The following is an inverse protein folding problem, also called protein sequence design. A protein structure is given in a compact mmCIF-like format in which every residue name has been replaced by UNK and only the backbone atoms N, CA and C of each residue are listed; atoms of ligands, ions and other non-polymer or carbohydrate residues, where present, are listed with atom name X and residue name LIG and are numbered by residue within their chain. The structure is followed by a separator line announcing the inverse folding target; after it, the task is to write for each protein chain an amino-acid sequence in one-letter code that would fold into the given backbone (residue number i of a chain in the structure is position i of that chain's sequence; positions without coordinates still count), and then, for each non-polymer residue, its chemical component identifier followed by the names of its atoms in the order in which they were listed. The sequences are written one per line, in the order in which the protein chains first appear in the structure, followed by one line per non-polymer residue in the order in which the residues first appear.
data_IF_931531997583
#
_entry.id   IF_931531997583
#
_cell.length_a   1.000
_cell.length_b   1.000
_cell.length_c   1.000
_cell.angle_alpha   90.00
_cell.angle_beta   90.00
_cell.angle_gamma   90.00
#
_symmetry.space_group_name_H-M   'P 1'
#
loop_
_entity.id
_entity.type
_entity.pdbx_description
1 polymer ?
#
# COMPACT_ATOMS: atom_id res chain seq x y z
N UNK A 1 39.53 53.08 -40.36
CA UNK A 1 39.08 52.66 -38.75
C UNK A 1 38.05 52.13 -39.08
N UNK A 2 37.11 51.21 -38.31
CA UNK A 2 36.34 50.40 -37.67
C UNK A 2 36.72 48.80 -38.05
N UNK A 3 37.84 48.43 -37.57
CA UNK A 3 37.43 46.77 -37.21
C UNK A 3 37.31 46.54 -35.78
N UNK A 4 37.14 45.73 -35.27
CA UNK A 4 36.96 45.29 -34.44
C UNK A 4 35.56 45.40 -33.14
N UNK A 5 34.34 45.16 -33.79
CA UNK A 5 32.75 45.57 -33.06
C UNK A 5 32.09 43.87 -33.21
N UNK A 6 32.72 43.16 -33.16
CA UNK A 6 31.71 41.84 -33.35
C UNK A 6 32.59 40.52 -32.46
N UNK A 7 33.15 40.91 -31.73
CA UNK A 7 33.29 39.86 -30.79
C UNK A 7 33.16 39.39 -29.66
N UNK A 8 32.43 40.82 -29.12
CA UNK A 8 32.25 40.66 -27.75
C UNK A 8 30.59 40.24 -27.19
N UNK A 9 29.78 39.62 -28.20
CA UNK A 9 28.17 39.37 -27.63
C UNK A 9 28.22 37.92 -27.91
N UNK A 10 29.52 37.09 -28.28
CA UNK A 10 29.38 35.42 -28.16
C UNK A 10 29.79 34.66 -26.77
N UNK A 11 30.34 35.50 -25.86
CA UNK A 11 30.46 34.90 -24.46
C UNK A 11 29.84 35.07 -23.85
N UNK A 12 28.31 35.71 -23.12
CA UNK A 12 27.63 35.69 -22.75
C UNK A 12 26.52 34.77 -22.44
N UNK A 13 26.35 34.18 -23.70
CA UNK A 13 25.27 33.36 -23.37
C UNK A 13 25.98 31.42 -22.83
N UNK A 14 27.05 31.18 -22.17
CA UNK A 14 27.69 30.26 -21.70
C UNK A 14 27.59 29.76 -19.99
N UNK A 15 26.65 30.77 -19.34
CA UNK A 15 26.28 31.20 -17.75
C UNK A 15 24.77 30.42 -17.87
N UNK A 16 24.51 29.84 -17.19
CA UNK A 16 23.34 28.75 -16.49
C UNK A 16 22.41 28.24 -17.34
N UNK A 17 22.81 27.01 -18.10
CA UNK A 17 22.54 26.14 -17.86
C UNK A 17 22.95 25.55 -17.14
N UNK A 18 23.18 25.65 -16.23
CA UNK A 18 22.42 24.50 -14.60
C UNK A 18 21.54 23.49 -15.05
N UNK A 19 21.92 22.64 -15.73
CA UNK A 19 21.38 20.91 -15.82
C UNK A 19 20.67 21.03 -14.65
N UNK A 20 19.49 20.98 -14.30
CA UNK A 20 19.42 20.13 -12.86
C UNK A 20 19.43 18.62 -13.97
N UNK A 21 20.27 18.10 -13.78
CA UNK A 21 20.60 16.31 -13.71
C UNK A 21 19.43 16.10 -12.71
N UNK A 22 18.40 16.21 -13.18
CA UNK A 22 17.35 15.17 -12.72
C UNK A 22 18.00 13.69 -11.69
N UNK A 23 18.49 13.51 -11.01
CA UNK A 23 18.98 12.11 -11.01
C UNK A 23 17.65 11.46 -11.34
N UNK A 24 18.22 10.62 -12.59
CA UNK A 24 17.50 9.91 -12.91
C UNK A 24 16.60 8.93 -11.89
N UNK A 25 15.38 9.30 -12.15
CA UNK A 25 14.39 8.03 -10.96
C UNK A 25 15.04 6.94 -11.11
N UNK A 26 15.91 6.49 -9.73
CA UNK A 26 16.18 5.00 -10.21
C UNK A 26 15.72 4.15 -10.60
N UNK A 27 16.01 3.78 -11.31
CA UNK A 27 15.33 2.46 -12.14
C UNK A 27 14.73 1.36 -11.14
N UNK A 28 14.32 1.38 -10.62
CA UNK A 28 13.59 0.62 -9.75
C UNK A 28 12.34 0.10 -10.27
N UNK A 29 12.49 -1.30 -10.47
CA UNK A 29 11.30 -2.26 -11.66
C UNK A 29 10.37 -2.09 -9.99
N UNK A 30 9.24 -1.99 -10.75
CA UNK A 30 8.05 -2.40 -9.56
C UNK A 30 8.10 -4.07 -9.30
N UNK A 31 8.22 -4.79 -8.51
CA UNK A 31 8.07 -6.24 -7.90
C UNK A 31 6.91 -6.89 -8.75
N UNK A 32 7.15 -7.98 -8.43
CA UNK A 32 6.12 -9.00 -9.46
C UNK A 32 4.78 -8.84 -8.49
N UNK A 33 3.72 -8.93 -8.60
CA UNK A 33 2.80 -9.20 -7.80
C UNK A 33 2.38 -10.56 -7.78
N UNK A 34 2.20 -11.66 -6.23
CA UNK A 34 2.43 -12.79 -6.20
C UNK A 34 1.04 -12.72 -4.84
N UNK A 35 -0.09 -13.62 -5.04
CA UNK A 35 -0.89 -14.21 -4.70
C UNK A 35 -1.02 -15.53 -4.21
N UNK A 36 -0.70 -16.00 -3.17
CA UNK A 36 -0.96 -17.65 -2.57
C UNK A 36 -2.42 -17.61 -2.64
N UNK A 37 -2.28 -18.96 -3.63
CA UNK A 37 -3.48 -19.52 -4.05
C UNK A 37 -4.67 -19.57 -2.70
N UNK A 38 -4.24 -19.97 -1.60
CA UNK A 38 -4.98 -19.77 -0.54
C UNK A 38 -5.53 -18.55 -0.23
N UNK A 39 -4.98 -17.83 -0.40
CA UNK A 39 -5.58 -16.21 -0.17
C UNK A 39 -6.74 -15.51 -1.30
N UNK A 40 -6.98 -16.25 -2.55
CA UNK A 40 -7.71 -15.81 -3.57
C UNK A 40 -9.10 -16.05 -2.99
N UNK A 41 -9.66 -16.81 -2.44
CA UNK A 41 -10.96 -16.72 -1.69
C UNK A 41 -11.20 -15.73 -1.08
N UNK A 42 -10.16 -15.19 0.25
CA UNK A 42 -10.72 -14.11 0.88
C UNK A 42 -10.41 -12.71 0.32
N UNK A 43 -9.60 -12.53 -0.88
CA UNK A 43 -9.46 -11.67 -1.66
C UNK A 43 -10.36 -10.84 -2.24
N UNK A 44 -11.12 -12.21 -2.82
CA UNK A 44 -12.37 -11.59 -3.63
C UNK A 44 -13.02 -11.52 -2.68
N UNK A 45 -13.84 -12.29 -1.74
CA UNK A 45 -14.49 -12.09 -0.83
C UNK A 45 -14.51 -10.61 -0.04
N UNK A 46 -12.99 -9.91 -0.19
CA UNK A 46 -12.94 -8.59 0.61
C UNK A 46 -13.77 -7.30 -0.96
N UNK A 47 -13.54 -7.84 -2.21
CA UNK A 47 -13.99 -7.02 -3.48
C UNK A 47 -14.91 -6.87 -3.18
N UNK A 48 -15.94 -8.17 -3.22
CA UNK A 48 -17.43 -8.24 -3.56
C UNK A 48 -17.85 -7.32 -2.01
N UNK A 49 -17.47 -7.11 -0.80
CA UNK A 49 -18.00 -6.93 0.57
C UNK A 49 -18.01 -4.99 -0.27
N UNK A 50 -16.44 -4.60 -0.46
CA UNK A 50 -16.43 -2.77 -0.93
C UNK A 50 -17.60 -3.04 -1.92
N UNK A 51 -17.48 -3.70 -3.01
CA UNK A 51 -18.54 -3.61 -4.31
C UNK A 51 -20.02 -2.95 -3.58
N UNK A 52 -20.57 -3.83 -2.79
CA UNK A 52 -21.80 -3.94 -1.90
C UNK A 52 -21.67 -2.48 -0.91
N UNK A 53 -20.40 -1.52 -0.55
CA UNK A 53 -20.86 -0.83 0.22
C UNK A 53 -20.14 0.63 -1.01
N UNK A 54 -20.74 0.68 -2.12
CA UNK A 54 -20.45 1.61 -3.12
C UNK A 54 -18.81 2.13 -3.16
N UNK A 55 -17.60 1.22 -2.93
CA UNK A 55 -16.66 1.59 -3.05
C UNK A 55 -16.14 1.42 -4.70
N UNK A 56 -15.46 2.15 -5.16
CA UNK A 56 -15.27 1.88 -6.97
C UNK A 56 -14.00 1.24 -6.92
N UNK A 57 -14.68 0.43 -8.26
CA UNK A 57 -13.24 0.02 -8.84
C UNK A 57 -12.12 0.37 -9.15
N UNK A 58 -12.35 2.05 -9.08
CA UNK A 58 -10.58 2.21 -9.39
C UNK A 58 -9.93 2.47 -7.75
N UNK A 59 -10.75 2.33 -6.80
CA UNK A 59 -10.33 2.01 -5.27
C UNK A 59 -9.65 0.32 -5.25
N UNK A 60 -11.02 -0.28 -5.56
CA UNK A 60 -10.97 -1.90 -5.61
C UNK A 60 -9.89 -2.45 -5.81
N UNK A 61 -9.48 -2.13 -7.21
CA UNK A 61 -8.35 -2.30 -8.35
C UNK A 61 -7.15 -2.33 -7.73
N UNK A 62 -6.61 -1.73 -6.91
CA UNK A 62 -5.36 -1.46 -5.80
C UNK A 62 -5.02 -2.68 -5.46
N UNK A 63 -6.18 -3.16 -5.00
CA UNK A 63 -5.85 -4.66 -4.22
C UNK A 63 -4.68 -5.23 -5.17
N UNK A 64 -5.12 -5.86 -6.58
CA UNK A 64 -4.53 -5.99 -7.04
C UNK A 64 -3.00 -6.12 -7.61
N UNK A 65 -2.92 -4.39 -6.95
CA UNK A 65 -1.06 -4.54 -7.02
C UNK A 65 -0.23 -5.11 -5.85
N UNK A 66 -1.02 -5.57 -4.63
CA UNK A 66 -0.28 -6.47 -3.58
C UNK A 66 -0.31 -7.58 -3.85
N UNK A 67 0.75 -7.91 -2.78
CA UNK A 67 1.80 -9.15 -2.98
C UNK A 67 1.42 -9.60 -1.80
N UNK A 68 0.73 -11.27 -1.38
CA UNK A 68 0.48 -11.48 -0.45
C UNK A 68 0.41 -13.61 -0.42
N UNK A 69 1.51 -13.42 0.75
CA UNK A 69 2.32 -14.45 1.09
C UNK A 69 2.16 -15.32 2.59
N UNK A 70 2.26 -16.40 2.58
CA UNK A 70 2.75 -16.48 3.92
C UNK A 70 4.05 -16.43 4.75
N UNK A 71 4.20 -16.27 5.82
CA UNK A 71 5.40 -16.31 6.67
C UNK A 71 5.56 -16.55 7.51
N UNK A 72 7.05 -16.41 7.99
CA UNK A 72 6.87 -16.51 9.78
C UNK A 72 7.45 -15.40 10.29
N UNK A 73 6.36 -14.94 11.39
CA UNK A 73 6.21 -13.43 12.39
C UNK A 73 7.04 -13.27 13.39
N UNK A 74 8.52 -13.71 13.27
CA UNK A 74 8.94 -13.47 14.82
C UNK A 74 9.34 -12.44 14.81
N UNK A 75 8.67 -11.57 16.21
CA UNK A 75 8.76 -10.25 16.54
C UNK A 75 9.75 -10.61 17.48
N UNK A 76 10.85 -9.58 17.99
CA UNK A 76 11.88 -8.84 18.67
C UNK A 76 11.90 -9.48 19.81
N UNK A 77 10.63 -9.04 20.39
CA UNK A 77 10.53 -9.63 21.86
C UNK A 77 9.26 -10.59 22.26
N UNK A 78 8.82 -12.05 21.14
CA UNK A 78 8.43 -12.92 21.60
C UNK A 78 7.04 -13.11 22.34
N UNK A 79 6.34 -12.28 22.37
CA UNK A 79 4.98 -12.04 23.21
C UNK A 79 4.12 -11.25 22.39
N UNK A 80 4.31 -10.67 21.49
CA UNK A 80 3.34 -9.94 20.88
C UNK A 80 2.76 -11.24 19.68
N UNK A 81 1.73 -11.98 19.33
CA UNK A 81 1.08 -12.32 18.41
C UNK A 81 0.71 -11.51 17.37
N UNK A 82 0.87 -11.42 16.35
CA UNK A 82 0.17 -10.74 15.01
C UNK A 82 -0.04 -11.56 13.72
N UNK A 83 -1.38 -11.42 13.69
CA UNK A 83 -1.87 -12.23 12.07
C UNK A 83 -1.69 -12.24 11.23
N UNK A 84 -0.88 -10.94 10.75
CA UNK A 84 -0.18 -10.21 9.12
C UNK A 84 0.96 -8.85 9.78
N UNK A 85 1.28 -8.64 9.11
CA UNK A 85 1.62 -7.56 8.52
C UNK A 85 1.81 -6.80 6.90
N UNK A 86 1.84 -5.87 6.85
CA UNK A 86 1.76 -5.01 5.66
C UNK A 86 3.24 -4.46 5.35
N UNK A 87 3.81 -4.24 4.35
CA UNK A 87 5.18 -3.81 4.34
C UNK A 87 4.84 -3.22 2.87
N UNK A 88 4.97 -2.03 2.77
CA UNK A 88 5.14 -0.47 1.65
C UNK A 88 6.96 -0.27 1.28
N UNK A 89 7.25 -0.42 0.48
CA UNK A 89 8.52 0.46 -0.40
C UNK A 89 8.43 1.01 -1.66
N UNK A 90 8.83 2.30 -1.16
CA UNK A 90 8.96 3.08 -2.16
C UNK A 90 10.03 4.02 -2.41
N UNK A 91 10.33 4.62 -3.71
CA UNK A 91 11.13 5.52 -4.23
C UNK A 91 10.63 7.45 -3.26
N UNK A 92 11.13 8.37 -3.93
CA UNK A 92 10.72 9.27 -3.84
C UNK A 92 9.35 9.82 -4.49
N UNK A 93 9.70 8.92 -5.22
CA UNK A 93 8.16 8.99 -6.44
C UNK A 93 7.52 7.67 -6.64
N UNK A 94 7.87 7.00 -6.66
CA UNK A 94 7.10 5.51 -7.28
C UNK A 94 6.85 4.50 -5.62
N UNK A 95 5.53 3.77 -5.43
CA UNK A 95 4.91 2.90 -5.00
C UNK A 95 5.72 1.54 -5.48
N UNK A 96 6.85 0.75 -5.24
CA UNK A 96 7.36 -0.13 -6.12
C UNK A 96 7.07 -1.86 -5.71
N UNK A 97 6.52 -2.10 -4.24
CA UNK A 97 6.36 -3.05 -3.56
C UNK A 97 5.35 -2.83 -2.82
N UNK A 98 4.45 -3.58 -2.57
CA UNK A 98 3.33 -3.86 -1.42
C UNK A 98 3.13 -5.17 -1.20
N UNK A 99 3.29 -5.47 -0.14
CA UNK A 99 3.44 -6.65 0.50
C UNK A 99 3.06 -6.96 1.82
N UNK A 100 1.69 -7.86 1.77
CA UNK A 100 1.28 -8.41 2.97
C UNK A 100 1.79 -10.08 3.38
N UNK A 101 2.24 -10.20 4.94
CA UNK A 101 3.21 -11.03 4.96
C UNK A 101 1.76 -12.20 6.26
N UNK A 102 1.08 -13.10 6.13
CA UNK A 102 0.33 -13.89 7.15
C UNK A 102 1.06 -14.50 8.12
N UNK A 103 0.82 -14.78 9.42
CA UNK A 103 1.34 -16.13 9.86
C UNK A 103 1.05 -16.91 9.61
N UNK A 104 1.79 -17.78 9.40
CA UNK A 104 1.16 -19.43 8.86
C UNK A 104 0.57 -20.11 10.26
N UNK A 105 1.61 -19.71 11.73
CA UNK A 105 1.50 -20.73 12.43
C UNK A 105 -0.03 -20.54 13.41
N UNK A 106 -0.56 -19.52 12.88
CA UNK A 106 -1.90 -19.16 13.51
C UNK A 106 -3.17 -19.05 11.93
N UNK A 107 -2.60 -18.74 11.20
CA UNK A 107 -3.86 -19.08 10.10
C UNK A 107 -4.88 -20.11 10.27
N UNK A 108 -3.94 -21.01 9.79
CA UNK A 108 -5.27 -22.27 10.11
C UNK A 108 -6.01 -22.95 11.39
N UNK A 109 -5.40 -22.06 12.55
CA UNK A 109 -6.87 -21.70 13.72
C UNK A 109 -7.68 -20.81 13.50
N UNK A 110 -7.46 -19.99 12.38
CA UNK A 110 -8.88 -19.00 12.40
C UNK A 110 -9.76 -19.51 11.55
N UNK A 111 -11.33 -19.05 11.73
CA UNK A 111 -12.39 -19.08 11.08
C UNK A 111 -12.26 -18.39 9.93
N UNK A 112 -12.84 -18.93 8.80
CA UNK A 112 -13.24 -17.85 7.61
C UNK A 112 -13.80 -16.74 7.18
N UNK A 113 -14.25 -16.58 8.43
CA UNK A 113 -14.87 -15.23 8.83
C UNK A 113 -13.83 -14.20 9.40
N UNK A 114 -12.81 -15.02 9.80
CA UNK A 114 -11.75 -14.26 10.68
C UNK A 114 -10.37 -14.01 10.08
N UNK A 115 -10.06 -15.15 8.96
CA UNK A 115 -9.53 -15.43 7.89
C UNK A 115 -9.49 -13.43 7.02
N UNK A 116 -10.86 -13.24 6.38
CA UNK A 116 -11.20 -12.80 5.76
C UNK A 116 -10.79 -11.07 6.05
N UNK A 117 -11.17 -11.03 7.70
CA UNK A 117 -11.50 -9.80 8.33
C UNK A 117 -9.60 -9.37 8.23
N UNK A 118 -9.00 -10.43 9.05
CA UNK A 118 -7.50 -10.53 8.70
C UNK A 118 -6.69 -9.73 7.54
N UNK A 119 -7.38 -10.41 6.15
CA UNK A 119 -6.86 -9.94 4.86
C UNK A 119 -7.50 -8.33 4.42
N UNK A 120 -9.04 -8.60 4.98
CA UNK A 120 -9.05 -6.73 5.05
C UNK A 120 -8.54 -5.70 5.31
N UNK A 121 -8.16 -5.92 6.87
CA UNK A 121 -7.32 -4.93 7.70
C UNK A 121 -5.66 -4.80 6.88
N UNK A 122 -5.40 -6.11 6.37
CA UNK A 122 -3.57 -6.23 6.03
C UNK A 122 -3.63 -5.22 4.77
N UNK A 123 -4.72 -5.19 3.77
CA UNK A 123 -5.65 -4.60 2.69
C UNK A 123 -5.88 -3.62 2.85
N UNK A 124 -6.45 -2.67 3.98
CA UNK A 124 -6.19 -1.35 4.74
C UNK A 124 -5.22 -0.77 4.88
N UNK A 125 -4.11 -0.94 5.20
CA UNK A 125 -2.82 -0.68 4.95
C UNK A 125 -1.96 -0.78 3.85
N UNK A 126 -2.11 -1.90 3.33
CA UNK A 126 -1.13 -2.23 1.80
C UNK A 126 -1.95 -1.37 0.57
N UNK A 127 -2.80 -1.46 0.73
CA UNK A 127 -4.14 -0.61 -1.04
C UNK A 127 -3.79 0.21 -0.53
N UNK A 128 -4.69 1.13 0.40
CA UNK A 128 -4.87 2.33 0.70
C UNK A 128 -4.20 3.36 1.66
N UNK A 129 -3.31 2.97 2.63
CA UNK A 129 -2.82 3.32 3.47
C UNK A 129 -3.61 3.79 4.53
N UNK A 130 -4.35 3.05 5.20
CA UNK A 130 -5.06 3.25 6.50
C UNK A 130 -4.05 2.83 7.52
N UNK A 131 -4.68 3.95 8.59
CA UNK A 131 -3.83 3.47 9.83
C UNK A 131 -5.12 3.00 10.68
N UNK A 132 -4.12 2.33 12.07
CA UNK A 132 -5.20 1.66 12.55
C UNK A 132 -6.57 2.94 12.77
N UNK A 133 -7.35 2.42 13.56
CA UNK A 133 -8.62 3.25 14.06
C UNK A 133 -7.93 3.02 15.87
N UNK A 134 -8.22 3.81 17.11
CA UNK A 134 -8.59 3.32 18.25
C UNK A 134 -9.94 3.11 18.38
N UNK A 135 -11.16 2.58 17.61
CA UNK A 135 -12.29 2.70 17.62
C UNK A 135 -12.20 0.97 17.88
N UNK A 136 -12.64 0.07 18.58
CA UNK A 136 -12.81 -1.41 19.04
C UNK A 136 -13.84 -1.95 17.76
N UNK A 137 -14.01 -2.96 17.45
CA UNK A 137 -14.79 -3.87 16.74
C UNK A 137 -14.87 -3.45 15.24
N UNK A 138 -13.89 -3.21 14.62
CA UNK A 138 -13.44 -2.16 13.06
C UNK A 138 -12.69 -2.68 12.56
N UNK A 139 -12.72 -3.30 10.86
CA UNK A 139 -11.63 -3.95 10.83
C UNK A 139 -10.10 -3.32 10.39
N UNK A 140 -10.13 -1.57 10.68
CA UNK A 140 -8.69 -1.05 11.12
C UNK A 140 -8.22 -0.98 12.71
N UNK A 141 -9.31 -1.90 13.57
CA UNK A 141 -8.88 -1.87 15.05
C UNK A 141 -7.57 -2.34 15.04
N UNK A 142 -6.58 -2.15 15.80
CA UNK A 142 -5.09 -3.37 16.37
C UNK A 142 -5.70 -4.08 17.30
N UNK A 143 -7.16 -4.22 17.61
CA UNK A 143 -7.28 -5.40 17.92
C UNK A 143 -8.22 -6.24 17.09
N UNK A 144 -8.34 -7.04 16.37
CA UNK A 144 -9.68 -7.67 15.72
C UNK A 144 -10.66 -8.56 17.06
N UNK A 145 -11.56 -7.73 17.23
CA UNK A 145 -12.27 -8.84 18.03
C UNK A 145 -13.31 -8.70 17.14
N UNK A 146 -14.71 -9.05 17.76
CA UNK A 146 -16.10 -9.47 17.08
C UNK A 146 -16.75 -8.63 15.97
N UNK A 147 -15.59 -8.39 14.90
CA UNK A 147 -16.28 -7.46 13.78
C UNK A 147 -17.64 -8.01 13.24
N UNK A 148 -19.04 -7.28 13.30
CA UNK A 148 -20.03 -7.37 12.98
C UNK A 148 -20.41 -7.05 11.31
N UNK A 149 -20.82 -8.11 10.84
CA UNK A 149 -21.10 -7.39 9.24
C UNK A 149 -21.33 -6.57 9.17
N UNK A 150 -22.20 -5.40 9.79
CA UNK A 150 -22.28 -3.62 9.61
C UNK A 150 -21.26 -3.36 9.74
N UNK A 151 -19.71 -3.70 10.10
CA UNK A 151 -19.24 -2.74 10.46
C UNK A 151 -18.15 -2.42 9.21
N UNK A 152 -18.47 -3.18 8.18
CA UNK A 152 -17.98 -3.26 6.83
C UNK A 152 -17.97 -1.61 5.81
N UNK A 153 -19.08 -1.38 6.86
CA UNK A 153 -19.72 0.03 5.74
C UNK A 153 -18.55 1.38 6.88
N UNK A 154 -18.11 1.17 7.86
CA UNK A 154 -17.17 1.90 8.51
C UNK A 154 -15.60 1.71 7.18
N UNK A 155 -15.58 0.49 7.45
CA UNK A 155 -14.10 0.34 6.41
C UNK A 155 -13.94 0.80 4.80
N UNK A 156 -15.40 0.46 4.52
CA UNK A 156 -15.26 1.03 2.86
C UNK A 156 -15.08 2.70 3.02
N UNK A 157 -15.82 3.18 4.14
CA UNK A 157 -16.16 4.98 3.89
C UNK A 157 -14.38 5.13 4.42
N UNK A 158 -13.69 4.31 5.09
CA UNK A 158 -12.53 5.05 5.17
C UNK A 158 -11.74 4.95 4.02
N UNK A 159 -12.15 3.36 3.25
CA UNK A 159 -11.23 3.61 1.71
C UNK A 159 -11.72 4.50 1.03
N UNK A 160 -12.83 4.96 0.96
CA UNK A 160 -13.82 5.83 -0.30
C UNK A 160 -12.96 7.56 0.39
N UNK A 161 -12.94 7.51 1.64
CA UNK A 161 -11.98 9.04 1.84
C UNK A 161 -10.38 8.95 1.52
N UNK A 162 -9.87 7.44 1.82
CA UNK A 162 -8.34 7.64 1.53
C UNK A 162 -7.55 8.21 0.21
N UNK A 163 -6.56 8.99 0.76
CA UNK A 163 -5.91 9.58 -0.49
C UNK A 163 -5.88 8.18 -1.51
N UNK A 164 -5.45 8.78 -2.58
CA UNK A 164 -4.97 7.84 -3.72
C UNK A 164 -3.49 7.47 -3.22
N UNK A 165 -2.66 8.42 -2.66
CA UNK A 165 -1.35 7.94 -2.62
C UNK A 165 -0.85 7.39 -1.34
N UNK A 166 -0.19 6.14 -1.13
CA UNK A 166 -0.48 5.44 -0.07
C UNK A 166 1.06 5.71 1.07
N UNK A 167 2.08 6.77 0.06
CA UNK A 167 3.00 7.57 0.84
C UNK A 167 2.72 8.41 2.28
N UNK A 168 1.32 8.80 2.45
CA UNK A 168 0.81 9.91 3.65
C UNK A 168 1.10 8.78 4.96
N UNK A 169 1.36 7.73 4.76
CA UNK A 169 1.38 7.10 6.29
C UNK A 169 2.69 7.30 7.12
#
# INVERSE_FOLDING_TARGET
MIKNIFYSLFLITLILSCGKTEESSDDVKKEQVLVDTEFKYYVENVKEKLRKYSVSENKISKIDDVTIEFGDIHRKNGKEKVAGFCVVKYTKKIVYSQRITIDISQWHSFSSKYKTEIIAHELGHCAWGLKHDHTEDQIMSEILTNITEPKWHIFAEQIIKSSDNIRNI
#
